data_IF_923825132324
#
_entry.id   IF_923825132324
#
_cell.length_a   1.000
_cell.length_b   1.000
_cell.length_c   1.000
_cell.angle_alpha   90.00
_cell.angle_beta   90.00
_cell.angle_gamma   90.00
#
_symmetry.space_group_name_H-M   'P 1'
#
loop_
_entity.id
_entity.type
_entity.pdbx_description
1 polymer ?
#
# COMPACT_ATOMS: atom_id res chain seq x y z
N UNK A 1 -38.55 4.34 -29.24
CA UNK A 1 -37.27 4.03 -29.32
C UNK A 1 -36.14 4.51 -27.88
N UNK A 2 -36.08 3.85 -26.79
CA UNK A 2 -35.58 3.98 -25.85
C UNK A 2 -34.01 3.91 -25.83
N UNK A 3 -33.73 5.32 -25.29
CA UNK A 3 -32.03 5.24 -25.92
C UNK A 3 -31.12 4.50 -24.21
N UNK A 4 -30.90 3.55 -24.18
CA UNK A 4 -30.18 3.16 -22.76
C UNK A 4 -28.99 3.75 -23.06
N UNK A 5 -29.29 5.25 -21.45
CA UNK A 5 -28.30 5.60 -21.64
C UNK A 5 -26.85 4.89 -20.16
N UNK A 6 -25.81 4.04 -21.04
CA UNK A 6 -24.91 3.44 -19.82
C UNK A 6 -24.43 4.86 -19.17
N UNK A 7 -24.40 4.83 -17.81
CA UNK A 7 -23.56 5.89 -17.12
C UNK A 7 -22.22 5.65 -17.54
N UNK A 8 -21.22 6.55 -17.85
CA UNK A 8 -19.70 6.15 -17.88
C UNK A 8 -19.08 5.32 -16.72
N UNK A 9 -18.54 4.36 -16.44
CA UNK A 9 -18.08 3.79 -15.90
C UNK A 9 -16.44 4.74 -15.18
N UNK A 10 -17.40 5.03 -14.25
CA UNK A 10 -16.44 6.53 -12.81
C UNK A 10 -15.49 4.58 -11.96
N UNK A 11 -14.50 5.12 -12.39
CA UNK A 11 -13.18 4.43 -11.38
C UNK A 11 -13.06 5.33 -10.56
N UNK A 12 -13.50 4.68 -9.17
CA UNK A 12 -13.04 5.51 -7.88
C UNK A 12 -11.73 4.81 -7.25
N UNK A 13 -10.80 5.86 -7.57
CA UNK A 13 -9.29 5.78 -7.02
C UNK A 13 -9.33 6.14 -5.62
N UNK A 14 -9.30 5.54 -4.23
CA UNK A 14 -9.05 6.04 -3.37
C UNK A 14 -7.79 6.78 -2.95
N UNK A 15 -7.68 7.96 -2.24
CA UNK A 15 -6.22 8.61 -1.48
C UNK A 15 -5.41 7.64 -1.31
N UNK A 16 -4.37 7.75 -1.41
CA UNK A 16 -3.42 6.98 -0.76
C UNK A 16 -3.22 5.77 -1.37
N UNK A 17 -3.26 5.37 -2.47
CA UNK A 17 -3.50 3.95 -2.80
C UNK A 17 -2.23 3.85 -3.77
N UNK A 18 -2.23 5.10 -4.45
CA UNK A 18 -1.33 4.83 -5.27
C UNK A 18 0.24 4.93 -4.32
N UNK A 19 0.42 5.88 -3.82
CA UNK A 19 1.99 5.66 -2.52
C UNK A 19 1.93 4.41 -1.93
N UNK A 20 0.67 3.56 -1.74
CA UNK A 20 0.45 2.37 -0.63
C UNK A 20 1.09 1.30 -1.86
N UNK A 21 0.54 1.13 -3.10
CA UNK A 21 1.28 0.44 -4.09
C UNK A 21 2.69 0.50 -4.29
N UNK A 22 3.17 1.97 -4.23
CA UNK A 22 4.24 2.11 -4.72
C UNK A 22 5.60 1.75 -2.99
N UNK A 23 4.93 1.62 -2.43
CA UNK A 23 5.53 0.89 -1.21
C UNK A 23 5.55 -0.80 -0.99
N UNK A 24 4.14 -1.26 -1.05
CA UNK A 24 4.10 -2.86 -1.48
C UNK A 24 5.37 -3.08 -2.92
N UNK A 25 5.30 -2.50 -3.91
CA UNK A 25 6.27 -3.22 -4.92
C UNK A 25 7.68 -2.46 -4.60
N UNK A 26 8.25 -1.73 -3.99
CA UNK A 26 9.60 -1.76 -3.10
C UNK A 26 9.76 -2.84 -2.17
N UNK A 27 8.84 -2.99 -1.51
CA UNK A 27 8.98 -4.21 -0.39
C UNK A 27 9.27 -5.33 -1.38
N UNK A 28 8.43 -6.22 -2.15
CA UNK A 28 8.36 -6.99 -3.51
C UNK A 28 10.16 -7.04 -3.71
N UNK A 29 10.27 -6.23 -4.27
CA UNK A 29 11.81 -5.77 -4.95
C UNK A 29 12.81 -6.52 -3.97
N UNK A 30 12.78 -5.85 -2.88
CA UNK A 30 13.63 -5.89 -1.75
C UNK A 30 13.82 -7.45 -1.13
N UNK A 31 13.10 -7.79 -0.84
CA UNK A 31 12.68 -9.09 -0.22
C UNK A 31 12.95 -9.91 -0.92
N UNK A 32 12.31 -9.95 -2.59
CA UNK A 32 12.45 -10.70 -3.04
C UNK A 32 11.89 -11.90 -3.20
N UNK A 33 10.73 -12.26 -2.79
CA UNK A 33 9.85 -13.47 -2.66
C UNK A 33 9.58 -14.19 -4.05
N UNK A 34 9.75 -15.48 -3.58
CA UNK A 34 9.21 -16.64 -4.41
C UNK A 34 7.78 -16.84 -4.53
N UNK A 35 7.00 -16.37 -3.84
CA UNK A 35 5.42 -16.30 -3.26
C UNK A 35 4.79 -14.93 -3.30
N UNK A 36 4.20 -14.35 -4.38
CA UNK A 36 4.30 -13.21 -4.50
C UNK A 36 2.83 -13.09 -3.37
N UNK A 37 1.85 -13.53 -3.73
CA UNK A 37 0.83 -13.46 -3.03
C UNK A 37 0.56 -13.31 -1.89
N UNK A 38 1.24 -14.65 -1.41
CA UNK A 38 1.25 -15.06 -0.47
C UNK A 38 2.11 -13.68 0.53
N UNK A 39 3.27 -13.29 0.30
CA UNK A 39 4.06 -11.78 0.81
C UNK A 39 3.12 -11.04 1.10
N UNK A 40 2.23 -10.73 -0.29
CA UNK A 40 1.18 -9.79 -0.28
C UNK A 40 0.15 -9.63 1.01
N UNK A 41 -0.52 -10.77 0.84
CA UNK A 41 -1.25 -11.51 2.11
C UNK A 41 -0.66 -10.74 3.66
N UNK A 42 0.70 -11.51 3.71
CA UNK A 42 1.53 -11.15 5.03
C UNK A 42 1.79 -10.00 5.52
N UNK A 43 1.83 -9.04 4.31
CA UNK A 43 2.24 -7.77 4.36
C UNK A 43 0.96 -6.83 4.67
N UNK A 44 -0.15 -7.38 4.11
CA UNK A 44 -1.31 -6.48 4.72
C UNK A 44 -1.79 -7.31 5.80
N UNK A 45 -1.44 -8.16 6.51
CA UNK A 45 -1.76 -8.51 7.98
C UNK A 45 -0.90 -7.61 8.72
N UNK A 46 0.55 -7.04 8.70
CA UNK A 46 1.17 -6.75 9.34
C UNK A 46 0.66 -5.33 9.63
N UNK A 47 0.60 -4.76 7.99
CA UNK A 47 -0.11 -3.54 7.72
C UNK A 47 -1.44 -3.46 9.13
N UNK A 48 -2.56 -4.37 8.83
CA UNK A 48 -3.52 -3.96 9.86
C UNK A 48 -2.91 -4.37 11.15
N UNK A 49 -1.93 -4.78 11.59
CA UNK A 49 -2.26 -5.13 12.94
C UNK A 49 -1.25 -3.61 13.21
N UNK A 50 -0.63 -3.16 12.44
CA UNK A 50 0.31 -1.59 12.71
C UNK A 50 -0.65 -0.64 13.37
N UNK A 51 -1.89 -0.86 12.10
CA UNK A 51 -3.18 0.09 12.23
C UNK A 51 -3.66 -0.32 14.04
N UNK A 52 -3.82 -1.33 13.96
CA UNK A 52 -4.91 -1.64 15.68
C UNK A 52 -3.57 -1.51 16.42
N UNK A 53 -2.54 -2.07 16.47
CA UNK A 53 -1.48 -1.51 17.50
C UNK A 53 -0.87 0.18 17.49
N UNK A 54 -1.72 0.65 17.65
CA UNK A 54 -1.44 1.91 17.02
C UNK A 54 -1.57 3.05 18.86
N UNK A 55 -0.42 2.31 19.65
CA UNK A 55 0.45 2.91 20.24
C UNK A 55 1.58 3.91 19.96
N UNK A 56 1.36 5.18 20.15
CA UNK A 56 2.30 6.55 19.35
C UNK A 56 3.78 6.10 18.86
N UNK A 57 4.48 5.33 19.62
CA UNK A 57 5.71 4.96 19.68
C UNK A 57 6.08 4.27 18.33
N UNK A 58 5.27 3.56 17.44
CA UNK A 58 5.53 2.78 16.48
C UNK A 58 5.57 4.10 15.29
N UNK A 59 4.50 4.58 15.17
CA UNK A 59 4.65 6.22 14.59
C UNK A 59 5.71 6.67 13.30
N UNK A 60 6.63 7.01 14.84
CA UNK A 60 7.69 7.39 14.73
C UNK A 60 8.91 6.47 13.84
N UNK A 61 9.01 4.65 14.30
CA UNK A 61 9.82 4.30 13.56
C UNK A 61 9.12 3.92 12.17
N UNK A 62 8.24 3.98 11.74
CA UNK A 62 7.75 4.07 10.42
C UNK A 62 7.79 4.75 10.01
N UNK A 63 7.74 5.80 10.17
CA UNK A 63 7.90 7.29 9.36
C UNK A 63 9.63 7.81 9.40
N UNK A 64 10.28 6.85 10.67
CA UNK A 64 11.79 6.94 10.41
C UNK A 64 12.07 6.08 8.74
N UNK A 65 11.48 4.82 9.07
CA UNK A 65 11.72 3.78 7.76
C UNK A 65 11.53 4.36 6.89
N UNK A 66 10.70 5.21 6.44
CA UNK A 66 10.25 5.94 5.03
C UNK A 66 10.62 7.20 4.80
N UNK A 67 10.93 8.01 6.07
CA UNK A 67 11.91 9.39 5.49
C UNK A 67 13.51 8.73 5.21
N UNK A 68 14.03 7.84 5.85
CA UNK A 68 15.34 7.06 5.86
C UNK A 68 15.76 6.40 4.79
N UNK A 69 14.34 5.84 3.81
CA UNK A 69 14.71 5.19 2.39
C UNK A 69 15.78 6.69 1.83
N UNK A 70 17.02 6.56 1.78
CA UNK A 70 17.27 8.01 1.03
C UNK A 70 16.92 8.06 -0.32
N UNK A 71 16.45 9.13 -0.31
CA UNK A 71 16.46 9.72 -1.18
C UNK A 71 18.11 10.24 -1.89
N UNK A 72 18.83 9.30 -2.44
CA UNK A 72 20.33 9.36 -2.99
C UNK A 72 19.85 9.34 -4.62
N UNK A 73 20.68 10.70 -4.81
CA UNK A 73 20.87 10.97 -5.91
C UNK A 73 21.71 9.99 -6.91
#
# INVERSE_FOLDING_TARGET
MISYFFPPLTIIITYGLKSWLECLCRAILIEGPRQIPEFIAAYCDELLEFRELQNVTFYLKVFSDISVLPFRN
#
